data_IF_606077279819
#
_entry.id   IF_606077279819
#
_cell.length_a   1.000
_cell.length_b   1.000
_cell.length_c   1.000
_cell.angle_alpha   90.00
_cell.angle_beta   90.00
_cell.angle_gamma   90.00
#
_symmetry.space_group_name_H-M   'P 1'
#
loop_
_entity.id
_entity.type
_entity.pdbx_description
1 polymer ?
#
# COMPACT_ATOMS: atom_id res chain seq x y z
N UNK A 1 -22.46 15.88 1.98
CA UNK A 1 -21.99 15.02 0.78
C UNK A 1 -22.99 14.97 -0.32
N UNK A 2 -24.11 15.01 -0.56
CA UNK A 2 -24.72 14.80 -1.88
C UNK A 2 -24.90 15.97 -2.58
N UNK A 3 -24.92 17.23 -1.61
CA UNK A 3 -24.57 19.00 -2.34
C UNK A 3 -23.23 18.68 -3.19
N UNK A 4 -22.61 18.93 -2.66
CA UNK A 4 -21.13 18.24 -2.73
C UNK A 4 -20.58 17.55 -4.40
N UNK A 5 -21.41 16.36 -4.55
CA UNK A 5 -21.39 15.32 -5.45
C UNK A 5 -22.12 15.66 -6.95
N UNK A 6 -23.43 16.53 -6.69
CA UNK A 6 -24.20 17.58 -7.15
C UNK A 6 -23.10 18.40 -8.21
N UNK A 7 -22.50 19.21 -7.29
CA UNK A 7 -21.60 19.92 -7.97
C UNK A 7 -20.67 20.00 -8.24
N UNK A 8 -19.75 18.61 -8.17
CA UNK A 8 -18.80 17.68 -8.51
C UNK A 8 -18.83 17.78 -10.39
N UNK A 9 -20.40 16.73 -10.29
CA UNK A 9 -21.27 16.20 -11.52
C UNK A 9 -21.20 17.12 -12.81
N UNK A 10 -21.65 18.48 -11.81
CA UNK A 10 -21.98 19.45 -12.46
C UNK A 10 -20.47 20.50 -13.00
N UNK A 11 -19.92 20.70 -12.52
CA UNK A 11 -18.68 21.37 -12.87
C UNK A 11 -17.74 21.13 -13.70
N UNK A 12 -17.82 19.14 -13.75
CA UNK A 12 -16.83 18.31 -14.28
C UNK A 12 -17.82 17.80 -16.40
N UNK A 13 -19.06 18.55 -16.04
CA UNK A 13 -19.85 18.35 -17.07
C UNK A 13 -20.13 16.76 -17.26
N UNK A 14 -20.56 15.66 -16.36
CA UNK A 14 -20.48 14.54 -15.94
C UNK A 14 -22.09 14.23 -15.86
N UNK A 15 -23.14 15.63 -16.28
CA UNK A 15 -24.35 14.94 -16.39
C UNK A 15 -24.73 15.34 -15.07
N UNK A 16 -25.78 15.13 -14.60
CA UNK A 16 -26.67 15.10 -13.40
C UNK A 16 -26.12 13.88 -12.54
N UNK A 17 -25.96 13.74 -11.29
CA UNK A 17 -26.10 12.70 -10.52
C UNK A 17 -27.54 12.02 -10.02
N UNK A 18 -27.32 10.77 -10.31
CA UNK A 18 -28.77 10.01 -10.19
C UNK A 18 -28.99 9.97 -8.61
N UNK A 19 -29.46 11.11 -8.14
CA UNK A 19 -30.23 11.35 -6.80
C UNK A 19 -32.24 10.39 -7.22
N UNK A 20 -32.72 10.10 -6.14
CA UNK A 20 -33.78 9.87 -5.55
C UNK A 20 -34.81 11.26 -5.92
N UNK A 21 -35.75 11.54 -6.73
CA UNK A 21 -36.47 12.71 -6.65
C UNK A 21 -36.50 13.91 -5.02
N UNK A 22 -36.94 13.15 -3.90
CA UNK A 22 -36.63 14.24 -2.82
C UNK A 22 -35.76 14.46 -2.23
N UNK A 23 -34.27 13.62 -2.78
CA UNK A 23 -33.14 13.97 -2.55
C UNK A 23 -32.42 15.15 -3.60
N UNK A 24 -33.11 15.23 -4.37
CA UNK A 24 -32.56 16.02 -5.78
C UNK A 24 -33.37 17.41 -5.64
N UNK A 25 -34.74 17.28 -4.74
CA UNK A 25 -35.21 18.63 -4.42
C UNK A 25 -34.47 19.04 -3.28
N UNK A 26 -34.59 18.40 -2.44
CA UNK A 26 -33.22 18.81 -1.45
C UNK A 26 -32.38 19.44 -1.11
N UNK A 27 -30.82 18.34 -2.12
CA UNK A 27 -30.10 19.36 -3.16
C UNK A 27 -30.08 20.90 -3.72
N UNK A 28 -31.49 21.07 -4.34
CA UNK A 28 -31.39 22.43 -5.00
C UNK A 28 -31.56 23.24 -4.10
N UNK A 29 -32.47 22.90 -2.90
CA UNK A 29 -32.98 23.93 -1.93
C UNK A 29 -31.39 24.16 -1.31
N UNK A 30 -31.07 23.42 -0.84
CA UNK A 30 -29.52 23.48 -0.07
C UNK A 30 -29.15 24.67 -1.21
N UNK A 31 -28.77 24.02 -2.05
CA UNK A 31 -27.74 25.07 -3.21
C UNK A 31 -28.42 26.64 -3.68
N UNK A 32 -29.47 26.99 -3.33
CA UNK A 32 -30.23 28.02 -3.20
C UNK A 32 -30.10 28.99 -2.35
N UNK A 33 -29.70 28.26 -0.99
CA UNK A 33 -29.09 28.62 0.22
C UNK A 33 -27.93 28.76 0.52
N UNK A 34 -27.15 27.70 -0.26
CA UNK A 34 -25.89 27.69 0.20
C UNK A 34 -25.10 27.83 -1.36
N UNK A 35 -25.21 28.76 -2.12
CA UNK A 35 -24.49 29.34 -3.58
C UNK A 35 -23.14 28.80 -3.16
N UNK A 36 -22.26 28.08 -4.46
CA UNK A 36 -20.77 27.49 -3.85
C UNK A 36 -20.89 28.49 -4.97
N UNK A 37 -19.33 29.04 -4.48
CA UNK A 37 -18.83 30.19 -5.17
C UNK A 37 -17.80 29.80 -6.65
N UNK A 38 -18.54 30.30 -7.70
CA UNK A 38 -17.86 30.54 -9.04
C UNK A 38 -16.17 30.52 -8.81
N UNK A 39 -15.29 30.01 -9.78
CA UNK A 39 -14.03 30.02 -9.92
C UNK A 39 -13.35 31.47 -9.77
N UNK A 40 -14.14 32.21 -10.62
CA UNK A 40 -13.61 33.53 -10.65
C UNK A 40 -13.47 34.43 -9.07
N UNK A 41 -14.24 33.57 -8.24
CA UNK A 41 -14.81 34.42 -7.02
C UNK A 41 -13.67 33.75 -5.63
N UNK A 42 -13.59 32.29 -6.16
CA UNK A 42 -12.04 31.61 -5.20
C UNK A 42 -10.94 32.20 -5.99
N UNK A 43 -11.25 32.53 -6.68
CA UNK A 43 -9.48 32.72 -7.58
C UNK A 43 -9.65 34.12 -8.10
N UNK A 44 -9.54 35.34 -7.85
CA UNK A 44 -9.77 36.31 -8.44
C UNK A 44 -8.67 37.06 -9.35
N UNK A 45 -8.04 36.00 -8.82
CA UNK A 45 -6.27 35.81 -9.96
C UNK A 45 -5.54 34.84 -10.90
N UNK A 46 -5.24 34.76 -11.84
CA UNK A 46 -4.40 33.78 -12.06
C UNK A 46 -3.48 33.04 -11.57
N UNK A 47 -2.95 34.10 -10.80
CA UNK A 47 -1.87 33.72 -9.68
C UNK A 47 -2.31 33.01 -8.71
N UNK A 48 -3.55 32.98 -8.37
CA UNK A 48 -4.56 32.63 -6.80
C UNK A 48 -4.46 31.28 -7.43
N UNK A 49 -5.04 30.61 -8.85
CA UNK A 49 -5.22 29.28 -9.11
C UNK A 49 -4.10 28.35 -9.85
N UNK A 50 -3.08 29.36 -9.88
CA UNK A 50 -1.79 28.75 -9.97
C UNK A 50 -0.92 28.10 -8.83
N UNK A 51 -1.07 29.50 -7.76
CA UNK A 51 -0.47 29.05 -6.25
C UNK A 51 -1.00 27.92 -5.62
N UNK A 52 -2.36 27.97 -6.05
CA UNK A 52 -3.23 26.99 -5.95
C UNK A 52 -3.12 25.31 -5.72
N UNK A 53 -2.50 25.31 -7.07
CA UNK A 53 -2.49 23.61 -7.72
C UNK A 53 -1.09 23.58 -7.65
N UNK A 54 -0.23 25.00 -7.48
CA UNK A 54 0.89 24.31 -7.14
C UNK A 54 1.36 23.74 -5.79
N UNK A 55 0.66 24.25 -4.54
CA UNK A 55 0.84 23.68 -3.31
C UNK A 55 -0.42 22.14 -3.43
N UNK A 56 -1.35 22.03 -4.20
CA UNK A 56 -1.75 20.72 -4.30
C UNK A 56 -0.69 19.54 -4.73
N UNK A 57 0.16 19.74 -6.06
CA UNK A 57 1.23 19.01 -6.31
C UNK A 57 2.23 19.30 -5.79
N UNK A 58 2.61 19.94 -4.79
CA UNK A 58 3.75 19.92 -3.68
C UNK A 58 3.21 18.79 -2.55
N UNK A 59 1.75 18.73 -2.39
CA UNK A 59 1.49 17.76 -1.34
C UNK A 59 1.51 16.53 -1.83
N UNK A 60 0.64 16.51 -2.77
CA UNK A 60 0.67 14.92 -3.40
C UNK A 60 2.05 14.10 -3.73
N UNK A 61 2.60 15.33 -4.07
CA UNK A 61 4.35 14.39 -4.01
C UNK A 61 4.51 14.14 -2.77
N UNK A 62 4.79 14.97 -1.74
CA UNK A 62 5.41 14.41 -0.29
C UNK A 62 4.61 13.20 -0.36
N UNK A 63 3.19 13.12 -0.42
CA UNK A 63 2.25 11.88 0.31
C UNK A 63 2.92 10.56 -0.73
N UNK A 64 3.03 10.97 -1.64
CA UNK A 64 3.73 9.54 -2.60
C UNK A 64 5.06 9.35 -2.44
N UNK A 65 6.09 10.16 -1.95
CA UNK A 65 7.28 10.02 -1.57
C UNK A 65 7.12 9.54 0.28
N UNK A 66 5.92 9.53 1.07
CA UNK A 66 5.93 9.39 2.40
C UNK A 66 5.45 7.66 2.20
N UNK A 67 4.52 7.74 1.21
CA UNK A 67 3.97 6.50 1.25
C UNK A 67 5.15 4.60 0.63
N UNK A 68 6.01 5.66 -0.42
CA UNK A 68 6.98 5.22 -1.30
C UNK A 68 7.55 4.47 -0.05
N UNK A 69 8.21 5.53 0.83
CA UNK A 69 9.50 5.70 1.46
C UNK A 69 8.86 4.44 3.02
N UNK A 70 7.61 4.16 3.42
CA UNK A 70 6.83 3.28 4.38
C UNK A 70 6.96 1.94 3.45
N UNK A 71 6.61 1.76 2.12
CA UNK A 71 6.73 0.40 1.16
C UNK A 71 7.81 0.06 1.33
N UNK A 72 8.85 0.85 1.24
CA UNK A 72 10.10 0.32 0.25
C UNK A 72 10.88 -0.30 1.68
N UNK A 73 10.72 0.35 2.79
CA UNK A 73 10.86 0.01 4.60
C UNK A 73 10.47 -1.50 4.83
N UNK A 74 9.12 -1.79 4.96
CA UNK A 74 8.29 -2.74 4.84
C UNK A 74 8.85 -3.67 4.30
N UNK A 75 8.81 -3.67 2.59
CA UNK A 75 9.61 -4.43 2.03
C UNK A 75 10.84 -5.08 1.93
N UNK A 76 11.89 -4.06 2.34
CA UNK A 76 13.17 -4.70 2.83
C UNK A 76 13.31 -5.44 3.92
N UNK A 77 12.93 -5.27 5.13
CA UNK A 77 12.69 -5.81 6.41
C UNK A 77 11.99 -7.14 6.37
N UNK A 78 10.89 -7.56 5.48
CA UNK A 78 10.23 -8.43 5.36
C UNK A 78 11.27 -9.66 4.22
N UNK A 79 12.34 -9.27 3.57
CA UNK A 79 12.87 -9.53 2.85
C UNK A 79 14.38 -10.09 3.57
N UNK A 80 14.75 -9.71 4.45
CA UNK A 80 15.67 -10.10 5.76
C UNK A 80 15.47 -10.79 6.57
N UNK A 81 13.75 -10.87 7.01
CA UNK A 81 13.40 -12.03 7.95
C UNK A 81 13.76 -13.33 6.90
N UNK A 82 13.12 -13.17 5.48
CA UNK A 82 12.93 -14.43 4.64
C UNK A 82 14.22 -14.82 4.45
N UNK A 83 15.12 -14.16 4.45
CA UNK A 83 16.91 -14.11 4.04
C UNK A 83 17.11 -15.02 5.65
N UNK A 84 17.12 -14.67 6.42
CA UNK A 84 17.68 -14.92 8.39
C UNK A 84 16.67 -16.63 8.58
N UNK A 85 15.57 -16.55 8.35
CA UNK A 85 14.83 -17.94 8.20
C UNK A 85 15.14 -19.24 7.48
N UNK A 86 15.48 -18.59 6.12
CA UNK A 86 15.88 -19.84 5.34
C UNK A 86 17.75 -19.95 6.09
N UNK A 87 18.27 -19.47 6.54
CA UNK A 87 19.69 -19.50 6.78
C UNK A 87 19.59 -19.97 7.93
N UNK A 88 18.72 -19.98 8.58
CA UNK A 88 18.28 -20.60 10.13
C UNK A 88 17.82 -22.27 9.57
N UNK A 89 17.68 -22.31 9.15
CA UNK A 89 16.43 -23.44 8.65
C UNK A 89 18.08 -24.91 7.96
N UNK A 90 18.53 -23.86 6.90
CA UNK A 90 19.60 -24.79 6.61
C UNK A 90 20.91 -25.01 7.61
N UNK A 91 20.92 -24.14 8.44
CA UNK A 91 22.16 -24.41 9.86
C UNK A 91 21.27 -26.03 10.52
N UNK A 92 20.03 -25.90 11.03
CA UNK A 92 19.86 -26.55 11.45
C UNK A 92 19.78 -28.05 10.86
N UNK A 93 19.39 -28.39 9.58
CA UNK A 93 19.19 -29.06 8.79
C UNK A 93 20.57 -29.33 9.11
N UNK A 94 21.65 -29.03 8.96
CA UNK A 94 23.13 -29.07 8.53
C UNK A 94 23.54 -30.03 10.32
N UNK A 95 23.25 -29.04 11.19
CA UNK A 95 23.24 -29.82 12.88
C UNK A 95 22.68 -31.19 13.04
N UNK A 96 21.53 -31.39 12.21
CA UNK A 96 20.74 -32.88 12.09
C UNK A 96 21.85 -33.74 11.54
N UNK A 97 22.57 -33.67 10.33
CA UNK A 97 23.29 -34.29 9.66
C UNK A 97 24.42 -34.29 10.40
N UNK A 98 25.18 -33.51 10.86
CA UNK A 98 26.73 -33.50 11.61
C UNK A 98 26.38 -34.84 13.12
N UNK A 99 25.09 -34.42 13.37
CA UNK A 99 24.77 -35.33 14.72
C UNK A 99 24.46 -36.75 14.48
N UNK A 100 23.96 -36.86 13.13
CA UNK A 100 23.60 -38.09 12.78
C UNK A 100 24.67 -38.85 12.10
N UNK A 101 25.97 -38.47 11.53
CA UNK A 101 27.19 -38.97 11.15
C UNK A 101 27.76 -39.96 12.00
N UNK A 102 27.82 -39.72 13.42
CA UNK A 102 28.85 -40.38 14.25
C UNK A 102 27.73 -41.91 14.48
N UNK A 103 26.45 -41.41 14.25
CA UNK A 103 25.66 -43.01 14.85
C UNK A 103 25.40 -43.74 13.69
N UNK A 104 25.95 -43.88 12.38
CA UNK A 104 25.89 -44.71 11.37
C UNK A 104 27.13 -45.27 10.93
N UNK A 105 28.41 -44.78 11.50
CA UNK A 105 29.33 -45.38 11.33
C UNK A 105 29.49 -46.23 12.40
N UNK A 106 29.21 -47.63 12.46
CA UNK A 106 29.54 -48.61 13.48
C UNK A 106 30.75 -48.91 12.99
N UNK A 107 31.55 -48.99 14.76
CA UNK A 107 32.70 -49.99 14.63
C UNK A 107 31.90 -51.34 14.82
N UNK A 108 31.76 -52.39 14.13
CA UNK A 108 31.81 -53.44 13.84
C UNK A 108 32.91 -54.40 13.50
N UNK A 109 33.63 -54.85 14.44
CA UNK A 109 34.66 -55.52 14.88
C UNK A 109 35.04 -57.02 14.24
N UNK A 110 36.49 -57.35 13.89
CA UNK A 110 37.62 -57.95 13.17
C UNK A 110 36.62 -59.65 13.77
N UNK A 111 36.09 -60.75 12.48
CA UNK A 111 36.99 -61.98 12.66
C UNK A 111 36.26 -62.90 12.27
N UNK A 112 36.54 -63.87 11.64
CA UNK A 112 36.95 -65.09 11.72
C UNK A 112 37.43 -65.86 10.33
N UNK A 113 38.27 -66.90 10.59
CA UNK A 113 38.88 -67.60 9.73
C UNK A 113 38.30 -68.91 9.23
N UNK A 114 38.24 -69.43 7.57
CA UNK A 114 38.08 -70.95 7.69
C UNK A 114 37.69 -70.51 6.14
N UNK A 115 38.44 -71.58 5.28
CA UNK A 115 39.11 -72.50 5.37
C UNK A 115 38.69 -73.78 4.87
N UNK A 116 38.77 -73.85 3.33
CA UNK A 116 39.22 -74.99 2.51
C UNK A 116 39.52 -74.66 1.13
#
# INVERSE_FOLDING_TARGET
MAAALYDQHWRMDWGLPHFSPPLMAAVQDYRSRTPVPSYYQQYPQVADIEGHFGRQTTRLLEHQTHVRGMWDREYELHHLEQDQEAQAIDFARRLEADLMEPFFTAPGGSSSQGGQ
#
